data_IF_164419148865
#
_entry.id   IF_164419148865
#
_cell.length_a   1.000
_cell.length_b   1.000
_cell.length_c   1.000
_cell.angle_alpha   90.00
_cell.angle_beta   90.00
_cell.angle_gamma   90.00
#
_symmetry.space_group_name_H-M   'P 1'
#
loop_
_entity.id
_entity.type
_entity.pdbx_description
1 polymer ?
#
# COMPACT_ATOMS: atom_id res chain seq x y z
N UNK A 1 6.08 8.94 -12.51
CA UNK A 1 7.13 8.43 -11.57
C UNK A 1 7.71 6.78 -12.57
N UNK A 2 9.02 6.73 -12.24
CA UNK A 2 9.43 5.03 -13.25
C UNK A 2 9.74 4.50 -11.25
N UNK A 3 9.65 2.96 -12.06
CA UNK A 3 10.34 2.08 -10.57
C UNK A 3 10.93 1.09 -11.01
N UNK A 4 11.82 0.60 -9.83
CA UNK A 4 12.51 -0.96 -10.28
C UNK A 4 12.32 -1.89 -8.88
N UNK A 5 11.56 -3.04 -9.32
CA UNK A 5 11.74 -4.22 -8.25
C UNK A 5 12.70 -4.74 -8.54
N UNK A 6 13.82 -4.86 -7.13
CA UNK A 6 15.05 -5.70 -7.28
C UNK A 6 14.98 -6.20 -5.83
N UNK A 7 16.18 -7.52 -5.64
CA UNK A 7 16.46 -7.92 -4.30
C UNK A 7 15.76 -9.78 -4.96
N UNK A 8 16.29 -10.45 -4.05
CA UNK A 8 15.84 -12.06 -3.41
C UNK A 8 14.70 -11.95 -3.31
N UNK A 9 14.59 -12.69 -1.64
CA UNK A 9 14.19 -13.22 -1.32
C UNK A 9 13.64 -12.39 -0.28
N UNK A 10 13.88 -10.79 -0.10
CA UNK A 10 13.74 -9.69 0.49
C UNK A 10 13.15 -9.27 -0.78
N UNK A 11 12.46 -8.47 -1.25
CA UNK A 11 12.59 -7.90 -2.72
C UNK A 11 12.48 -6.33 -2.23
N UNK A 12 12.98 -5.32 -2.74
CA UNK A 12 12.45 -3.92 -2.28
C UNK A 12 12.53 -3.63 -3.85
N UNK A 13 12.02 -1.83 -4.03
CA UNK A 13 10.71 -1.07 -4.71
C UNK A 13 11.55 0.36 -4.47
N UNK A 14 12.19 0.74 -5.93
CA UNK A 14 13.11 1.40 -5.46
C UNK A 14 12.03 2.55 -6.93
N UNK A 15 11.41 3.43 -6.43
CA UNK A 15 10.75 4.57 -6.81
C UNK A 15 12.01 5.82 -7.27
N UNK A 16 11.98 6.37 -8.59
CA UNK A 16 12.71 7.47 -9.25
C UNK A 16 11.21 8.66 -9.60
N UNK A 17 11.32 9.65 -8.68
CA UNK A 17 10.60 11.22 -8.66
C UNK A 17 11.35 12.17 -9.01
N UNK A 18 10.32 12.81 -10.10
CA UNK A 18 10.67 14.32 -10.69
C UNK A 18 10.37 15.02 -9.66
N UNK A 19 10.18 16.57 -9.67
CA UNK A 19 9.96 17.30 -8.75
C UNK A 19 8.83 17.68 -8.31
N UNK A 20 8.39 17.43 -7.53
CA UNK A 20 6.85 17.52 -6.67
C UNK A 20 5.83 16.36 -6.96
N UNK A 21 6.32 15.26 -7.61
CA UNK A 21 5.57 13.77 -7.60
C UNK A 21 6.28 13.04 -5.94
N UNK A 22 5.02 12.45 -5.77
CA UNK A 22 4.79 11.89 -4.45
C UNK A 22 4.40 10.21 -4.24
N UNK A 23 5.28 9.89 -3.07
CA UNK A 23 4.88 8.55 -3.06
C UNK A 23 3.92 7.99 -1.81
N UNK A 24 3.08 7.69 -1.23
CA UNK A 24 2.39 7.25 -0.37
C UNK A 24 2.73 6.09 0.39
N UNK A 25 2.74 6.43 1.79
CA UNK A 25 2.62 4.45 2.84
C UNK A 25 2.23 5.01 3.70
N UNK A 26 1.35 3.42 4.51
CA UNK A 26 0.86 3.67 5.88
C UNK A 26 1.53 3.24 6.94
N UNK A 27 3.16 3.10 6.75
CA UNK A 27 4.13 3.13 7.68
C UNK A 27 4.85 1.84 7.27
N UNK A 28 5.97 1.66 8.49
CA UNK A 28 7.14 0.25 8.35
C UNK A 28 7.88 0.37 6.83
N UNK A 29 8.07 0.22 5.54
CA UNK A 29 8.37 0.11 4.56
C UNK A 29 9.39 0.40 4.06
N UNK A 30 8.87 2.31 4.64
CA UNK A 30 10.12 2.58 3.73
C UNK A 30 11.40 2.81 4.23
N UNK A 31 12.69 2.42 3.27
CA UNK A 31 14.04 1.72 3.64
C UNK A 31 14.94 2.80 3.47
N UNK A 32 14.85 3.39 2.35
CA UNK A 32 15.97 4.88 1.78
C UNK A 32 15.35 5.57 0.88
N UNK A 33 15.97 6.69 1.20
CA UNK A 33 15.50 7.90 0.03
C UNK A 33 16.94 9.13 -0.12
N UNK A 34 16.49 9.62 -1.27
CA UNK A 34 17.40 10.85 -1.27
C UNK A 34 17.47 11.97 -0.65
N UNK A 35 18.37 12.87 0.15
CA UNK A 35 18.06 13.86 1.02
C UNK A 35 16.84 14.66 0.60
N UNK A 36 16.50 14.98 -0.72
CA UNK A 36 15.53 16.18 -1.21
C UNK A 36 14.41 15.39 -1.40
N UNK A 37 13.98 14.66 -0.65
CA UNK A 37 13.07 14.18 -0.03
C UNK A 37 12.19 14.65 0.76
N UNK A 38 10.97 15.34 0.89
CA UNK A 38 10.51 15.75 2.25
C UNK A 38 9.26 14.80 2.11
N UNK A 39 8.95 14.25 3.71
CA UNK A 39 8.32 13.42 4.43
C UNK A 39 7.37 14.14 5.13
N UNK A 40 5.69 14.25 5.35
CA UNK A 40 4.85 14.53 5.86
C UNK A 40 4.16 13.44 6.35
N UNK A 41 4.01 13.18 7.70
CA UNK A 41 2.90 12.82 8.22
C UNK A 41 1.27 13.25 8.41
N UNK A 42 0.33 12.61 7.65
CA UNK A 42 -1.04 12.90 7.65
C UNK A 42 -1.99 12.06 8.83
N UNK A 43 -2.08 12.63 9.97
CA UNK A 43 -2.90 11.52 10.72
C UNK A 43 -4.25 11.58 10.87
N UNK A 44 -5.23 11.18 10.15
CA UNK A 44 -6.76 10.82 10.22
C UNK A 44 -7.09 11.91 11.42
N UNK A 45 -8.04 13.16 10.56
CA UNK A 45 -8.40 13.94 11.79
C UNK A 45 -8.56 13.64 12.93
N UNK A 46 -9.31 15.21 13.93
CA UNK A 46 -9.62 14.79 15.11
C UNK A 46 -10.16 14.19 15.07
N UNK A 47 -11.44 14.41 13.99
CA UNK A 47 -12.97 13.41 14.38
C UNK A 47 -12.83 11.92 13.91
N UNK A 48 -11.97 11.95 12.63
CA UNK A 48 -11.60 10.59 11.85
C UNK A 48 -10.53 9.86 13.20
N UNK A 49 -9.88 10.08 14.15
CA UNK A 49 -9.24 9.71 14.93
C UNK A 49 -9.88 8.53 15.95
N UNK A 50 -11.19 9.09 16.25
CA UNK A 50 -11.76 8.60 17.47
C UNK A 50 -12.73 7.58 16.81
N UNK A 51 -13.16 7.48 15.66
CA UNK A 51 -13.87 6.65 14.73
C UNK A 51 -13.62 5.29 14.20
N UNK A 52 -11.86 5.66 14.11
CA UNK A 52 -10.88 4.64 13.20
C UNK A 52 -10.46 3.74 14.56
N UNK A 53 -10.07 4.41 15.65
CA UNK A 53 -9.51 3.56 16.95
C UNK A 53 -10.03 1.54 17.19
N UNK A 54 -11.31 2.04 16.44
CA UNK A 54 -11.86 0.58 17.37
C UNK A 54 -12.01 -0.08 16.03
N UNK A 55 -11.24 0.69 14.62
CA UNK A 55 -11.24 -0.26 13.31
C UNK A 55 -9.90 -1.01 13.23
N UNK A 56 -8.72 -0.97 14.08
CA UNK A 56 -7.61 -1.21 13.92
C UNK A 56 -6.58 -0.74 12.90
N UNK A 57 -6.76 0.41 12.51
CA UNK A 57 -6.24 0.94 11.93
C UNK A 57 -4.77 1.38 11.87
N UNK A 58 -4.08 1.31 10.47
CA UNK A 58 -2.90 2.38 10.79
C UNK A 58 -3.42 3.48 10.60
N UNK A 59 -2.99 4.61 11.96
CA UNK A 59 -3.71 5.95 12.43
C UNK A 59 -2.58 6.97 11.23
N UNK A 60 -1.91 6.50 10.18
CA UNK A 60 -1.10 7.81 10.08
C UNK A 60 -0.57 7.38 8.29
N UNK A 61 -1.14 8.33 7.47
CA UNK A 61 -0.33 8.07 5.80
C UNK A 61 1.04 8.69 5.67
N UNK A 62 2.03 8.10 5.95
CA UNK A 62 3.34 9.15 5.05
C UNK A 62 3.33 9.22 4.02
N UNK A 63 3.60 10.90 3.56
CA UNK A 63 3.30 11.32 2.06
C UNK A 63 5.06 11.62 2.13
N UNK A 64 5.51 11.30 1.01
CA UNK A 64 6.85 11.60 0.15
C UNK A 64 6.99 12.22 -0.57
N UNK A 65 7.77 13.88 -0.81
CA UNK A 65 7.55 14.38 -2.03
C UNK A 65 8.96 14.52 -2.21
N UNK A 66 9.30 14.42 -3.54
CA UNK A 66 10.59 15.18 -4.09
C UNK A 66 11.19 16.56 -4.03
N UNK A 67 11.81 17.50 -3.70
CA UNK A 67 12.12 18.55 -4.12
C UNK A 67 13.30 18.56 -4.84
N UNK A 68 13.15 18.54 -6.39
CA UNK A 68 13.85 18.33 -7.46
C UNK A 68 13.95 16.49 -7.76
N UNK A 69 14.49 16.16 -8.62
CA UNK A 69 14.64 14.37 -8.95
C UNK A 69 15.23 13.59 -7.82
N UNK A 70 14.76 12.99 -7.66
CA UNK A 70 14.61 12.17 -6.26
C UNK A 70 14.49 10.23 -6.35
N UNK A 71 14.85 9.82 -5.25
CA UNK A 71 14.27 8.70 -5.43
C UNK A 71 13.68 8.06 -3.83
N UNK A 72 12.87 7.20 -3.72
CA UNK A 72 12.67 6.55 -2.31
C UNK A 72 12.25 5.52 -2.54
N UNK A 73 12.70 4.45 -1.86
CA UNK A 73 13.03 2.80 -1.56
C UNK A 73 11.89 2.04 -0.43
N UNK A 74 10.96 1.19 -1.10
CA UNK A 74 10.32 0.93 -0.38
C UNK A 74 10.99 -1.05 -0.01
N UNK A 75 10.16 -1.80 0.95
CA UNK A 75 10.86 -2.93 1.41
C UNK A 75 9.91 -4.19 1.66
N UNK A 76 9.87 -5.38 1.00
CA UNK A 76 9.03 -6.00 2.02
C UNK A 76 9.19 -6.20 3.33
N UNK A 77 8.74 -6.48 3.88
CA UNK A 77 8.43 -7.24 5.64
C UNK A 77 8.88 -8.40 6.30
N UNK A 78 8.56 -9.43 4.54
CA UNK A 78 8.74 -10.93 4.61
C UNK A 78 8.68 -11.31 4.02
N UNK A 79 9.49 -12.54 3.51
CA UNK A 79 10.43 -13.46 2.48
C UNK A 79 8.88 -13.76 1.20
N UNK A 80 9.26 -12.91 0.27
CA UNK A 80 8.02 -13.16 -0.87
C UNK A 80 8.41 -12.39 -1.90
N UNK A 81 7.20 -10.90 -2.63
CA UNK A 81 7.22 -10.81 -3.71
C UNK A 81 6.43 -9.60 -3.89
N UNK A 82 6.49 -8.68 -4.56
CA UNK A 82 6.40 -7.13 -4.37
C UNK A 82 5.91 -7.12 -6.16
N UNK A 83 4.17 -6.70 -6.14
CA UNK A 83 3.51 -6.66 -6.94
C UNK A 83 3.26 -5.19 -7.31
N UNK A 84 3.82 -5.04 -8.72
CA UNK A 84 3.12 -3.79 -8.96
C UNK A 84 2.00 -3.75 -9.64
N UNK A 85 0.80 -2.49 -8.94
CA UNK A 85 -0.64 -2.69 -9.66
C UNK A 85 -1.03 -1.52 -10.58
N UNK A 86 -1.19 -1.62 -11.30
CA UNK A 86 -1.92 -0.54 -12.27
C UNK A 86 -3.45 -0.35 -11.65
N UNK A 87 -3.58 1.14 -11.04
CA UNK A 87 -4.97 0.79 -10.27
C UNK A 87 -5.32 1.87 -11.31
N UNK A 88 -6.94 1.89 -12.33
CA UNK A 88 -7.68 2.71 -12.86
C UNK A 88 -9.20 3.38 -12.36
N UNK A 89 -9.89 4.24 -13.32
CA UNK A 89 -10.88 4.30 -12.70
C UNK A 89 -11.96 3.08 -13.12
N UNK A 90 -12.93 2.88 -12.08
CA UNK A 90 -13.54 1.40 -12.00
C UNK A 90 -13.05 0.49 -12.29
N UNK A 91 -11.93 0.06 -12.05
CA UNK A 91 -11.35 -0.87 -11.49
C UNK A 91 -10.18 -1.09 -10.53
N UNK A 92 -10.89 -1.15 -9.40
CA UNK A 92 -10.82 -1.19 -7.88
C UNK A 92 -10.36 -2.48 -7.46
N UNK A 93 -8.98 -3.01 -7.26
CA UNK A 93 -8.40 -3.49 -6.01
C UNK A 93 -8.44 -3.64 -5.01
N UNK A 94 -9.24 -4.67 -4.26
CA UNK A 94 -9.03 -5.23 -3.14
C UNK A 94 -8.12 -6.42 -2.69
N UNK A 95 -7.27 -5.64 -0.90
CA UNK A 95 -6.14 -6.68 -0.77
C UNK A 95 -6.09 -6.59 0.69
N UNK A 96 -5.32 -7.27 1.32
CA UNK A 96 -5.23 -7.80 2.70
C UNK A 96 -4.65 -6.17 3.25
N UNK A 97 -5.32 -5.36 4.34
CA UNK A 97 -4.73 -4.54 5.10
C UNK A 97 -3.01 -4.36 4.89
N UNK A 98 -2.57 -5.54 5.34
CA UNK A 98 -1.34 -5.49 5.84
C UNK A 98 -0.54 -5.92 4.58
N UNK A 99 -0.91 -6.33 3.39
CA UNK A 99 -0.17 -6.46 1.99
C UNK A 99 -0.15 -4.82 1.38
N UNK A 100 -0.24 -3.80 2.16
CA UNK A 100 -0.36 -2.57 1.14
C UNK A 100 1.25 -1.69 1.29
N UNK A 101 1.86 -1.94 0.26
CA UNK A 101 3.25 -1.33 0.62
C UNK A 101 3.30 0.09 0.31
N UNK A 102 3.07 0.65 -0.91
CA UNK A 102 3.50 2.02 -1.37
C UNK A 102 2.08 2.44 -2.35
N UNK A 103 2.11 3.17 -3.16
CA UNK A 103 1.89 4.27 -4.06
C UNK A 103 1.73 5.21 -4.44
N UNK A 104 1.18 5.54 -5.67
CA UNK A 104 1.17 7.07 -5.81
C UNK A 104 -0.12 7.47 -5.67
N UNK A 105 0.00 9.14 -5.36
CA UNK A 105 -0.96 9.91 -4.37
C UNK A 105 -2.30 9.66 -5.04
N UNK A 106 -2.91 9.44 -6.49
CA UNK A 106 -3.87 8.89 -7.29
C UNK A 106 -4.55 7.79 -7.03
N UNK A 107 -3.88 7.29 -5.80
CA UNK A 107 -4.51 5.72 -5.08
C UNK A 107 -5.23 5.87 -4.19
N UNK A 108 -6.45 6.11 -4.23
CA UNK A 108 -7.16 6.48 -2.72
C UNK A 108 -7.24 4.90 -2.02
N UNK A 109 -7.10 5.16 -1.14
CA UNK A 109 -7.45 4.04 0.25
C UNK A 109 -8.35 3.64 1.10
N UNK A 110 -9.08 3.13 1.09
CA UNK A 110 -10.27 2.52 2.01
C UNK A 110 -10.67 1.53 3.08
N UNK A 111 -11.27 0.80 3.89
CA UNK A 111 -11.67 0.18 4.18
C UNK A 111 -12.56 -0.81 3.71
N UNK A 112 -12.78 -1.96 3.18
CA UNK A 112 -13.46 -3.39 2.72
C UNK A 112 -13.86 -3.74 3.60
N UNK A 113 -15.38 -3.92 4.46
CA UNK A 113 -15.85 -4.91 5.14
C UNK A 113 -16.65 -5.36 4.21
N UNK A 114 -16.17 -6.93 4.53
CA UNK A 114 -16.50 -8.09 3.72
C UNK A 114 -17.64 -8.39 4.79
N UNK A 115 -18.65 -8.63 4.44
CA UNK A 115 -20.24 -8.49 4.92
C UNK A 115 -20.71 -10.11 5.74
N UNK A 116 -19.45 -10.77 5.10
CA UNK A 116 -19.53 -12.33 5.93
C UNK A 116 -18.59 -12.01 6.78
N UNK A 117 -19.02 -11.56 8.14
CA UNK A 117 -18.77 -11.36 9.38
C UNK A 117 -18.67 -12.49 10.36
N UNK A 118 -19.25 -13.57 9.95
CA UNK A 118 -19.70 -15.00 10.70
C UNK A 118 -18.44 -16.08 10.54
N UNK A 119 -17.74 -15.73 10.20
CA UNK A 119 -16.38 -16.81 9.35
C UNK A 119 -15.22 -16.96 9.93
N UNK A 120 -14.92 -14.66 10.78
CA UNK A 120 -13.63 -14.59 11.10
C UNK A 120 -13.09 -14.84 12.50
N UNK A 121 -12.77 -15.93 12.97
CA UNK A 121 -12.05 -16.17 14.11
C UNK A 121 -10.92 -17.01 13.87
N UNK A 122 -10.17 -16.78 12.88
CA UNK A 122 -8.76 -17.28 12.25
C UNK A 122 -7.64 -16.32 12.89
N UNK A 123 -6.67 -16.74 13.93
CA UNK A 123 -5.57 -16.07 13.67
C UNK A 123 -4.89 -15.27 14.45
N UNK A 124 -6.19 -14.42 15.04
CA UNK A 124 -5.60 -13.22 15.93
C UNK A 124 -4.77 -11.77 15.32
N UNK A 125 -4.97 -11.85 13.39
CA UNK A 125 -4.70 -10.41 13.35
C UNK A 125 -5.82 -9.54 12.96
N UNK A 126 -7.10 -10.23 12.35
CA UNK A 126 -8.26 -9.39 12.31
C UNK A 126 -7.89 -9.60 10.53
N UNK A 127 -9.12 -9.88 9.97
CA UNK A 127 -9.29 -9.98 8.85
C UNK A 127 -9.47 -8.72 8.03
N UNK A 128 -8.81 -7.35 8.35
CA UNK A 128 -9.10 -6.04 7.30
C UNK A 128 -8.64 -6.04 6.09
N UNK A 129 -9.49 -6.11 5.07
CA UNK A 129 -9.38 -5.73 3.47
C UNK A 129 -9.23 -3.84 3.93
N UNK A 130 -8.74 -3.97 2.52
CA UNK A 130 -8.65 -2.30 1.86
C UNK A 130 -8.77 -2.50 0.29
N UNK A 131 -9.55 -1.60 -0.15
CA UNK A 131 -10.09 -1.56 -1.42
C UNK A 131 -9.02 0.01 -1.46
N UNK A 132 -8.28 -0.26 -2.67
CA UNK A 132 -7.55 0.71 -3.40
C UNK A 132 -8.06 0.97 -4.58
N UNK A 133 -8.09 2.05 -4.81
CA UNK A 133 -9.40 3.19 -6.38
C UNK A 133 -8.37 4.34 -6.50
N UNK A 134 -9.22 4.59 -7.92
CA UNK A 134 -8.78 5.50 -8.58
C UNK A 134 -7.90 5.54 -9.05
N UNK A 135 -6.36 6.40 -9.37
CA UNK A 135 -5.63 6.29 -10.64
C UNK A 135 -4.16 6.16 -9.94
N UNK A 136 -3.39 5.14 -10.55
CA UNK A 136 -1.82 5.38 -10.60
C UNK A 136 -1.40 4.06 -10.11
N UNK A 137 -0.27 3.40 -9.99
CA UNK A 137 0.37 2.62 -9.29
C UNK A 137 0.63 2.11 -7.93
N UNK A 138 0.05 0.86 -7.58
CA UNK A 138 0.32 0.26 -6.24
C UNK A 138 0.88 -0.54 -6.13
N UNK A 139 1.37 -0.76 -5.05
CA UNK A 139 2.80 -1.57 -4.88
C UNK A 139 2.36 -2.57 -3.72
N UNK A 140 2.00 -3.82 -3.76
CA UNK A 140 2.08 -5.07 -2.72
C UNK A 140 2.51 -5.72 -2.54
N UNK A 141 2.53 -6.30 -1.31
CA UNK A 141 3.89 -7.40 -0.67
C UNK A 141 3.03 -8.29 -0.30
N UNK A 142 3.78 -9.74 -1.20
CA UNK A 142 2.84 -11.02 -0.91
C UNK A 142 4.14 -11.68 -0.31
N UNK A 143 3.51 -12.59 1.21
CA UNK A 143 4.49 -13.69 1.66
C UNK A 143 4.46 -14.69 0.91
N UNK A 144 5.35 -15.34 -0.02
CA UNK A 144 5.77 -16.56 -0.08
C UNK A 144 5.74 -15.90 -1.68
N UNK A 145 5.30 -17.43 -2.42
CA UNK A 145 4.97 -16.97 -3.70
C UNK A 145 3.61 -16.48 -4.46
N UNK A 146 3.74 -16.07 -5.65
CA UNK A 146 2.13 -15.97 -6.25
C UNK A 146 2.18 -16.56 -6.81
N UNK A 147 0.56 -17.18 -6.71
CA UNK A 147 -0.35 -17.88 -7.75
C UNK A 147 -1.81 -17.11 -8.08
N UNK A 148 -1.62 -17.15 -9.66
CA UNK A 148 -2.79 -15.96 -10.08
C UNK A 148 -4.11 -17.10 -10.19
N UNK A 149 -5.34 -16.84 -10.08
CA UNK A 149 -6.53 -17.31 -10.79
C UNK A 149 -7.00 -16.70 -11.31
N UNK A 150 -7.73 -17.19 -12.66
CA UNK A 150 -8.75 -15.90 -13.33
C UNK A 150 -9.88 -16.72 -13.36
N UNK A 151 -10.95 -15.69 -12.77
CA UNK A 151 -12.30 -16.51 -11.98
C UNK A 151 -13.30 -16.41 -13.25
N UNK A 152 -13.83 -17.33 -13.31
CA UNK A 152 -15.44 -16.63 -14.04
C UNK A 152 -16.71 -16.15 -13.64
N UNK A 153 -17.07 -15.83 -14.33
CA UNK A 153 -19.00 -15.46 -13.52
C UNK A 153 -18.82 -16.57 -12.66
N UNK A 154 -19.17 -16.73 -11.47
CA UNK A 154 -19.73 -17.31 -10.14
C UNK A 154 -18.61 -18.54 -9.81
N UNK A 155 -17.55 -18.63 -10.17
CA UNK A 155 -16.58 -19.26 -9.60
C UNK A 155 -15.86 -18.56 -8.35
#
# INVERSE_FOLDING_TARGET
>A
MRYEISGGTFPVVTCGLANGEQMITEGGSMVWMTPNMQMETRAGGIGGMFSKAFSGENLFQNIYTARGEGSITFGSSFPGQILAMNIQPGQDLILQKSAFLASEVGVQLSIHFSKRFSTGLFGGEGFIMQRLSGCGIAFAEIDGDVVTYDLQPGQ
#
